data_IF_838804275938
#
_entry.id   IF_838804275938
#
_cell.length_a   1.000
_cell.length_b   1.000
_cell.length_c   1.000
_cell.angle_alpha   90.00
_cell.angle_beta   90.00
_cell.angle_gamma   90.00
#
_symmetry.space_group_name_H-M   'P 1'
#
loop_
_entity.id
_entity.type
_entity.pdbx_description
1 polymer ?
#
# COMPACT_ATOMS: atom_id res chain seq x y z
N UNK A 1 -18.05 -3.56 -9.59
CA UNK A 1 -16.59 -3.46 -9.70
C UNK A 1 -16.19 -2.34 -8.90
N UNK A 2 -15.19 -1.36 -9.55
CA UNK A 2 -14.54 -0.36 -8.32
C UNK A 2 -15.57 -0.16 -7.25
N UNK A 3 -17.01 0.27 -7.39
CA UNK A 3 -17.91 0.94 -6.74
C UNK A 3 -18.29 -0.23 -5.47
N UNK A 4 -18.36 -1.29 -5.61
CA UNK A 4 -18.25 -2.23 -4.86
C UNK A 4 -16.87 -2.08 -3.33
N UNK A 5 -15.60 -2.17 -4.46
CA UNK A 5 -14.54 -1.89 -3.15
C UNK A 5 -14.22 -0.35 -2.57
N UNK A 6 -14.84 0.46 -3.24
CA UNK A 6 -15.06 1.72 -2.56
C UNK A 6 -16.21 1.75 -1.17
N UNK A 7 -17.38 0.80 -1.60
CA UNK A 7 -17.90 0.88 -0.28
C UNK A 7 -17.87 -0.11 0.62
N UNK A 8 -17.19 -0.96 0.40
CA UNK A 8 -15.73 -2.21 1.12
C UNK A 8 -15.12 -1.47 1.70
N UNK A 9 -13.89 -0.10 1.51
CA UNK A 9 -13.54 0.85 2.22
C UNK A 9 -14.14 1.74 2.94
N UNK A 10 -15.53 2.12 2.74
CA UNK A 10 -16.32 2.96 2.95
C UNK A 10 -16.59 2.27 4.78
N UNK A 11 -16.85 1.26 4.52
CA UNK A 11 -17.59 0.01 5.63
C UNK A 11 -16.30 -0.12 6.71
N UNK A 12 -14.69 -0.16 5.90
CA UNK A 12 -13.85 -0.52 6.89
C UNK A 12 -13.10 0.72 7.76
N UNK A 13 -13.49 1.90 7.17
CA UNK A 13 -13.49 3.58 7.83
C UNK A 13 -14.49 3.38 8.66
N UNK A 14 -15.72 3.50 8.64
CA UNK A 14 -16.39 3.20 9.88
C UNK A 14 -16.26 2.43 10.96
N UNK A 15 -16.32 1.12 10.33
CA UNK A 15 -15.48 0.46 11.54
C UNK A 15 -14.44 0.90 12.21
N UNK A 16 -13.55 1.55 11.84
CA UNK A 16 -12.19 2.22 12.34
C UNK A 16 -12.60 3.02 13.08
N UNK A 17 -13.38 3.93 13.14
CA UNK A 17 -13.75 5.19 13.44
C UNK A 17 -14.74 5.24 14.67
N UNK A 18 -15.33 4.07 14.55
CA UNK A 18 -16.33 3.79 15.90
C UNK A 18 -15.56 2.93 16.97
N UNK A 19 -14.17 2.31 16.81
CA UNK A 19 -13.87 1.39 17.85
C UNK A 19 -12.18 1.49 17.85
N UNK A 20 -11.83 2.51 16.93
CA UNK A 20 -10.17 2.19 17.17
C UNK A 20 -9.62 3.45 16.83
N UNK A 21 -10.32 4.28 17.27
CA UNK A 21 -9.22 5.81 17.62
C UNK A 21 -8.72 5.88 18.95
N UNK A 22 -7.60 6.14 18.21
CA UNK A 22 -6.68 6.81 19.54
C UNK A 22 -5.86 7.93 19.92
N UNK A 23 -6.83 8.30 20.77
CA UNK A 23 -6.37 9.70 21.38
C UNK A 23 -4.95 9.79 21.65
N UNK A 24 -3.91 11.10 21.24
CA UNK A 24 -3.03 11.72 22.31
C UNK A 24 -3.29 11.79 23.44
N UNK A 25 -2.21 11.23 24.27
CA UNK A 25 -2.01 11.14 25.68
C UNK A 25 -0.67 12.38 26.50
N UNK A 26 -1.20 11.91 27.74
CA UNK A 26 -0.07 12.89 28.34
C UNK A 26 1.32 11.80 28.19
N UNK A 27 2.60 12.86 27.79
CA UNK A 27 3.89 12.58 27.91
C UNK A 27 4.09 12.37 26.44
N UNK A 28 3.06 12.86 25.23
CA UNK A 28 3.39 13.25 23.57
C UNK A 28 3.60 14.96 23.45
N UNK A 29 4.45 15.23 22.74
CA UNK A 29 4.63 16.28 22.80
C UNK A 29 3.21 17.45 21.90
N UNK A 30 2.68 16.38 21.23
CA UNK A 30 0.76 16.86 20.64
C UNK A 30 -0.31 17.03 21.78
N UNK A 31 -0.18 16.09 22.92
CA UNK A 31 -0.73 16.50 23.74
C UNK A 31 -0.49 17.94 24.89
N UNK A 32 1.20 17.79 25.09
CA UNK A 32 1.24 19.02 25.27
C UNK A 32 1.06 20.57 25.02
N UNK A 33 1.04 20.43 23.31
CA UNK A 33 0.83 21.69 22.41
C UNK A 33 -0.66 21.60 22.33
N UNK A 34 -1.41 20.45 22.20
CA UNK A 34 -3.15 20.54 21.83
C UNK A 34 -4.02 19.95 22.97
N UNK A 35 -3.62 19.23 23.75
CA UNK A 35 -4.32 18.98 24.81
C UNK A 35 -4.75 16.79 23.86
N UNK A 36 -6.20 16.76 24.21
CA UNK A 36 -6.43 15.31 23.93
C UNK A 36 -7.10 15.45 22.66
N UNK A 37 -6.77 15.06 21.67
CA UNK A 37 -6.87 14.84 20.42
C UNK A 37 -6.82 13.42 19.55
N UNK A 38 -8.20 13.21 18.09
CA UNK A 38 -7.13 11.90 17.75
C UNK A 38 -5.89 12.21 17.15
N UNK A 39 -5.15 11.03 17.10
CA UNK A 39 -3.46 10.78 16.72
C UNK A 39 -3.86 10.95 15.59
N UNK A 40 -3.25 11.56 14.59
CA UNK A 40 -3.04 11.73 12.90
C UNK A 40 -2.28 10.58 12.77
N UNK A 41 -1.32 10.98 13.65
CA UNK A 41 -0.03 9.71 13.38
C UNK A 41 -0.80 8.62 13.82
N UNK A 42 -1.40 7.97 14.68
CA UNK A 42 -2.36 6.64 14.66
C UNK A 42 -3.34 6.18 13.21
N UNK A 43 -4.01 7.38 12.91
CA UNK A 43 -4.74 7.51 11.66
C UNK A 43 -4.31 7.05 9.98
N UNK A 44 -2.74 7.91 10.51
CA UNK A 44 -2.05 7.42 9.19
C UNK A 44 -1.23 6.58 9.14
N UNK A 45 -1.33 5.55 10.10
CA UNK A 45 -0.42 4.39 10.39
C UNK A 45 -1.61 3.46 10.16
N UNK A 46 -2.84 3.46 10.50
CA UNK A 46 -3.89 2.73 10.12
C UNK A 46 -4.49 2.68 8.77
N UNK A 47 -4.22 3.83 7.97
CA UNK A 47 -4.46 4.11 6.35
C UNK A 47 -3.40 3.40 5.81
N UNK A 48 -2.01 3.14 6.47
CA UNK A 48 -1.18 2.12 5.83
C UNK A 48 -1.90 0.77 5.45
N UNK A 49 -2.18 -0.05 6.41
CA UNK A 49 -3.28 -1.25 6.20
C UNK A 49 -4.26 -0.78 5.49
N UNK A 50 -5.45 0.40 5.17
CA UNK A 50 -6.14 0.52 4.67
C UNK A 50 -5.92 0.67 2.66
N UNK A 51 -4.85 0.68 2.65
CA UNK A 51 -3.96 0.90 1.21
C UNK A 51 -3.79 -0.07 0.91
N UNK A 52 -3.44 -1.39 1.59
CA UNK A 52 -3.03 -3.09 1.18
C UNK A 52 -4.41 -3.33 1.24
N UNK A 53 -5.81 -3.08 2.00
CA UNK A 53 -6.97 -3.71 1.76
C UNK A 53 -7.33 -3.21 0.62
N UNK A 54 -7.43 -1.72 0.49
CA UNK A 54 -7.82 -1.52 -0.92
C UNK A 54 -7.36 -2.23 -2.27
N UNK A 55 -6.18 -2.40 -2.08
CA UNK A 55 -5.13 -3.04 -3.11
C UNK A 55 -5.38 -4.81 -3.63
N UNK A 56 -5.79 -5.03 -2.25
CA UNK A 56 -5.89 -6.29 -2.12
C UNK A 56 -7.62 -6.64 -3.01
N UNK A 57 -8.85 -6.23 -2.44
CA UNK A 57 -9.96 -5.79 -2.76
C UNK A 57 -9.78 -5.47 -4.27
N UNK A 58 -9.38 -4.79 -4.94
CA UNK A 58 -9.11 -4.63 -5.83
C UNK A 58 -8.29 -5.59 -7.06
N UNK A 59 -7.45 -6.29 -6.48
CA UNK A 59 -7.34 -7.88 -7.33
C UNK A 59 -8.11 -8.82 -7.30
N UNK A 60 -8.81 -8.79 -6.52
CA UNK A 60 -10.35 -9.96 -6.34
C UNK A 60 -11.42 -9.42 -6.87
N UNK A 61 -11.44 -8.31 -7.96
CA UNK A 61 -12.70 -8.00 -8.88
C UNK A 61 -11.65 -8.44 -10.26
N UNK A 62 -10.69 -8.75 -10.43
CA UNK A 62 -10.40 -9.33 -11.45
C UNK A 62 -10.40 -10.78 -11.71
N UNK A 63 -11.44 -11.56 -11.94
CA UNK A 63 -11.12 -13.16 -12.17
C UNK A 63 -9.82 -13.73 -12.84
N UNK A 64 -9.10 -12.79 -13.80
CA UNK A 64 -8.11 -13.55 -14.16
C UNK A 64 -6.67 -13.48 -13.11
N UNK A 65 -7.19 -12.97 -12.03
CA UNK A 65 -5.93 -12.82 -11.43
C UNK A 65 -6.04 -13.45 -9.89
N UNK A 66 -5.20 -14.29 -9.40
CA UNK A 66 -4.97 -14.85 -8.13
C UNK A 66 -4.88 -13.95 -6.85
N UNK A 67 -5.43 -13.68 -5.83
CA UNK A 67 -4.70 -12.80 -4.56
C UNK A 67 -4.31 -14.56 -4.01
N UNK A 68 -2.91 -13.95 -3.80
CA UNK A 68 -1.85 -15.14 -3.26
C UNK A 68 -1.87 -14.66 -1.57
N UNK A 69 -1.56 -15.68 -0.28
CA UNK A 69 -1.91 -15.40 1.00
C UNK A 69 -0.76 -14.30 0.82
N UNK A 70 -1.71 -13.14 2.02
CA UNK A 70 -0.35 -12.05 2.20
C UNK A 70 -0.60 -11.86 3.89
N UNK A 71 0.19 -11.54 4.33
CA UNK A 71 0.28 -10.81 5.68
C UNK A 71 1.66 -12.18 6.13
N UNK A 72 1.89 -12.07 7.56
CA UNK A 72 3.04 -12.44 8.21
C UNK A 72 3.19 -14.08 7.31
N UNK A 73 4.18 -14.05 6.83
CA UNK A 73 4.79 -15.26 5.97
C UNK A 73 6.32 -15.70 6.55
N UNK A 74 6.73 -17.27 6.97
CA UNK A 74 8.66 -17.52 7.08
C UNK A 74 8.81 -17.69 5.43
N UNK A 75 9.60 -16.72 5.44
CA UNK A 75 10.72 -16.38 4.26
C UNK A 75 12.02 -16.62 4.60
N UNK A 76 12.62 -17.79 4.46
CA UNK A 76 14.23 -18.16 4.52
C UNK A 76 14.10 -17.95 6.25
N UNK A 77 13.68 -18.59 7.13
CA UNK A 77 13.54 -19.04 8.96
C UNK A 77 13.10 -17.34 9.20
N UNK A 78 13.21 -16.60 8.55
CA UNK A 78 12.66 -15.24 9.05
C UNK A 78 10.68 -15.13 8.57
N UNK A 79 10.63 -14.50 10.11
CA UNK A 79 9.20 -13.78 9.59
C UNK A 79 9.41 -12.45 8.95
N UNK A 80 8.47 -12.46 8.04
CA UNK A 80 8.33 -10.81 6.59
C UNK A 80 6.59 -11.15 6.92
N UNK A 81 6.54 -9.81 6.91
CA UNK A 81 4.98 -9.23 6.05
C UNK A 81 4.63 -8.93 5.23
N UNK A 82 4.11 -9.89 4.05
CA UNK A 82 3.45 -9.43 2.78
C UNK A 82 2.71 -8.54 2.84
N UNK A 83 2.39 -7.16 2.27
CA UNK A 83 1.82 -6.21 1.89
C UNK A 83 0.84 -6.62 0.87
N UNK A 84 1.12 -7.52 -0.27
CA UNK A 84 0.51 -7.63 -1.37
C UNK A 84 1.25 -8.63 -2.76
N UNK A 85 0.50 -9.73 -2.77
CA UNK A 85 1.05 -11.26 -3.59
C UNK A 85 0.08 -11.09 -4.41
N UNK A 86 0.22 -10.97 -5.71
CA UNK A 86 -1.14 -11.72 -6.85
C UNK A 86 -0.19 -12.37 -7.89
N UNK A 87 -1.29 -13.48 -8.58
CA UNK A 87 -0.61 -14.08 -9.81
C UNK A 87 -1.47 -13.80 -11.23
N UNK A 88 -0.76 -13.75 -12.23
CA UNK A 88 -1.43 -13.96 -13.45
C UNK A 88 -1.20 -15.21 -13.93
N UNK A 89 -2.08 -15.82 -14.03
CA UNK A 89 -1.68 -17.23 -14.98
C UNK A 89 -1.57 -17.43 -16.55
N UNK A 90 -2.16 -15.97 -17.07
CA UNK A 90 -2.71 -16.24 -18.34
C UNK A 90 -1.24 -15.70 -18.95
N UNK A 91 -0.53 -14.89 -18.28
CA UNK A 91 0.46 -14.15 -18.82
C UNK A 91 1.43 -14.88 -17.94
N UNK A 92 1.97 -15.76 -17.16
CA UNK A 92 2.85 -16.35 -16.33
C UNK A 92 3.37 -14.91 -15.28
N UNK A 93 2.87 -14.53 -14.84
CA UNK A 93 3.89 -13.59 -13.61
C UNK A 93 2.99 -13.47 -12.48
N UNK A 94 4.39 -13.09 -11.44
CA UNK A 94 3.82 -13.50 -9.99
C UNK A 94 3.91 -11.89 -9.61
N UNK A 95 3.42 -10.90 -9.34
CA UNK A 95 3.66 -9.66 -8.60
C UNK A 95 3.40 -9.57 -7.22
N UNK A 96 4.63 -9.13 -6.80
CA UNK A 96 4.59 -8.75 -5.62
C UNK A 96 5.22 -6.81 -5.31
N UNK A 97 4.00 -6.28 -4.33
CA UNK A 97 4.15 -4.99 -4.19
C UNK A 97 4.45 -4.66 -2.62
N UNK A 98 5.56 -4.19 -1.97
CA UNK A 98 5.76 -3.55 -1.33
C UNK A 98 4.74 -2.19 -1.15
N UNK A 99 3.71 -1.92 -0.66
CA UNK A 99 2.67 -0.96 -0.40
C UNK A 99 3.52 0.52 0.37
N UNK A 100 3.20 1.05 -0.09
CA UNK A 100 3.40 2.74 0.91
C UNK A 100 2.91 3.58 0.51
N UNK A 101 2.31 3.89 1.96
CA UNK A 101 1.01 5.83 1.72
C UNK A 101 2.53 6.87 1.66
N UNK A 102 3.48 6.77 1.56
CA UNK A 102 4.73 8.10 1.59
C UNK A 102 5.57 7.18 1.17
N UNK A 103 6.67 8.27 -0.08
CA UNK A 103 7.24 7.49 -0.60
C UNK A 103 9.03 8.59 0.31
N UNK A 104 8.44 9.42 0.64
CA UNK A 104 9.37 10.20 1.72
C UNK A 104 9.83 9.33 2.90
N UNK A 105 10.48 7.66 2.70
CA UNK A 105 10.77 7.10 3.64
C UNK A 105 12.39 7.73 4.74
N UNK A 106 12.48 7.48 5.56
CA UNK A 106 13.49 8.23 6.46
C UNK A 106 14.77 7.38 5.59
N UNK A 107 15.43 8.10 5.57
CA UNK A 107 16.77 7.25 4.82
C UNK A 107 17.37 5.84 5.55
N UNK A 108 17.37 5.13 6.72
CA UNK A 108 17.29 4.26 7.15
C UNK A 108 16.55 2.89 6.91
N UNK A 109 15.52 3.50 6.27
CA UNK A 109 14.55 2.80 5.95
C UNK A 109 14.67 1.68 4.23
N UNK A 110 15.08 2.93 3.42
CA UNK A 110 15.34 2.54 2.15
C UNK A 110 16.06 1.33 1.96
N UNK A 111 17.15 1.02 2.56
CA UNK A 111 18.19 0.15 2.59
C UNK A 111 17.24 -1.10 2.92
N UNK A 112 16.69 -1.38 3.95
CA UNK A 112 15.68 -2.22 4.64
C UNK A 112 14.86 -2.82 3.49
N UNK A 113 13.87 -2.08 3.07
CA UNK A 113 12.82 -1.81 1.90
C UNK A 113 13.24 -2.85 1.21
N UNK A 114 14.73 -2.41 0.16
CA UNK A 114 14.97 -3.17 -1.01
C UNK A 114 15.47 -4.27 -0.51
N UNK A 115 16.20 -4.63 0.24
CA UNK A 115 16.60 -6.26 1.05
C UNK A 115 15.22 -6.67 1.01
N UNK A 116 14.48 -6.28 1.91
CA UNK A 116 13.04 -7.12 1.99
C UNK A 116 12.72 -7.57 0.32
N UNK A 117 12.65 -6.79 -0.21
CA UNK A 117 12.22 -6.89 -1.85
C UNK A 117 12.75 -7.85 -2.54
N UNK A 118 13.91 -8.09 -2.66
CA UNK A 118 14.79 -9.06 -2.96
C UNK A 118 14.77 -10.20 -2.08
N UNK A 119 14.55 -10.11 -1.21
CA UNK A 119 14.71 -11.58 -0.22
C UNK A 119 13.35 -12.21 -0.95
N UNK A 120 12.25 -11.25 -1.04
CA UNK A 120 11.14 -11.78 -1.48
C UNK A 120 11.00 -12.38 -3.15
N UNK A 121 11.51 -11.73 -3.69
CA UNK A 121 11.89 -11.60 -5.28
C UNK A 121 12.81 -12.97 -5.60
N UNK A 122 13.74 -13.34 -4.84
CA UNK A 122 14.47 -14.51 -4.87
C UNK A 122 13.81 -15.59 -4.07
N UNK A 123 13.22 -15.59 -3.00
CA UNK A 123 12.14 -16.39 -2.59
C UNK A 123 10.97 -16.82 -3.71
N UNK A 124 10.64 -16.45 -4.04
CA UNK A 124 9.30 -16.29 -5.14
C UNK A 124 10.31 -16.70 -6.44
N UNK A 125 10.54 -16.37 -6.88
CA UNK A 125 11.98 -17.05 -8.15
C UNK A 125 11.81 -18.73 -7.91
N UNK A 126 12.44 -18.80 -6.40
CA UNK A 126 12.87 -20.59 -6.23
C UNK A 126 11.36 -20.99 -6.37
N UNK A 127 10.30 -20.45 -5.85
CA UNK A 127 9.06 -21.15 -5.60
C UNK A 127 8.41 -21.21 -6.78
N UNK A 128 8.10 -20.53 -7.16
CA UNK A 128 7.50 -20.39 -9.23
C UNK A 128 8.59 -20.42 -9.91
N UNK A 129 9.03 -21.69 -10.64
CA UNK A 129 10.13 -21.50 -11.59
C UNK A 129 9.74 -20.96 -13.08
N UNK A 130 8.43 -21.33 -13.09
CA UNK A 130 7.72 -21.39 -14.53
C UNK A 130 7.36 -19.78 -14.93
N UNK A 131 7.26 -18.89 -13.58
CA UNK A 131 6.46 -17.33 -13.79
C UNK A 131 7.59 -16.42 -13.86
N UNK A 132 7.41 -15.24 -14.21
CA UNK A 132 8.19 -13.98 -14.13
C UNK A 132 7.82 -13.27 -12.72
N UNK A 133 8.87 -13.11 -11.90
CA UNK A 133 8.32 -12.39 -10.90
C UNK A 133 8.81 -11.05 -11.10
N UNK A 134 7.72 -10.36 -10.98
CA UNK A 134 7.62 -8.96 -11.00
C UNK A 134 7.29 -8.04 -9.67
N UNK A 135 8.74 -7.71 -9.35
CA UNK A 135 8.65 -7.25 -7.59
C UNK A 135 8.69 -5.69 -7.74
N UNK A 136 8.42 -4.88 -7.01
CA UNK A 136 8.02 -3.28 -6.94
C UNK A 136 7.41 -2.68 -5.61
N UNK A 137 7.57 -1.67 -5.29
CA UNK A 137 7.10 -0.78 -4.51
C UNK A 137 5.60 -0.41 -5.05
N UNK A 138 4.48 -0.30 -4.50
CA UNK A 138 3.65 0.41 -4.74
C UNK A 138 3.44 1.83 -3.74
N UNK A 139 3.20 3.09 -4.44
CA UNK A 139 2.99 4.59 -3.72
C UNK A 139 1.62 4.76 -3.95
N UNK A 140 0.75 4.20 -3.28
CA UNK A 140 -0.65 4.22 -3.63
C UNK A 140 -0.80 5.20 -2.95
N UNK A 141 -0.65 6.44 -2.40
CA UNK A 141 -1.67 7.78 -1.98
C UNK A 141 -1.21 8.80 -3.11
N UNK A 142 -0.06 8.30 -4.37
CA UNK A 142 0.03 8.89 -5.51
C UNK A 142 -0.71 8.12 -6.55
N UNK A 143 -2.17 9.29 -7.45
CA UNK A 143 -2.52 8.61 -8.78
C UNK A 143 -1.23 8.44 -9.98
N UNK A 144 -0.71 9.44 -10.09
CA UNK A 144 0.37 9.25 -11.31
C UNK A 144 1.76 9.75 -11.11
N UNK A 145 3.13 9.75 -11.12
CA UNK A 145 4.25 10.75 -10.77
C UNK A 145 4.56 11.96 -11.61
N UNK A 146 3.63 12.50 -12.30
CA UNK A 146 3.28 13.70 -12.62
C UNK A 146 2.77 14.89 -11.28
N UNK A 147 2.36 14.78 -9.93
CA UNK A 147 2.16 15.75 -9.78
C UNK A 147 3.51 15.54 -8.46
N UNK A 148 4.37 14.41 -8.46
CA UNK A 148 5.21 14.56 -7.36
C UNK A 148 6.09 15.33 -7.46
N UNK A 149 6.25 16.34 -6.08
CA UNK A 149 7.36 17.27 -6.08
C UNK A 149 8.69 16.84 -5.02
N UNK A 150 8.02 15.80 -3.84
CA UNK A 150 8.82 15.26 -3.12
C UNK A 150 8.95 13.89 -3.23
N UNK A 151 10.03 13.47 -2.45
CA UNK A 151 10.60 12.32 -2.71
C UNK A 151 11.07 11.21 -3.81
N UNK A 152 11.06 12.29 -5.30
CA UNK A 152 12.03 11.97 -5.93
C UNK A 152 13.23 11.21 -5.95
N UNK A 153 14.06 11.93 -5.17
CA UNK A 153 15.37 11.09 -5.00
C UNK A 153 15.17 9.93 -3.96
N UNK A 154 14.15 9.69 -3.21
CA UNK A 154 14.11 8.48 -3.02
C UNK A 154 13.84 7.57 -3.59
N UNK A 155 12.60 7.55 -4.85
CA UNK A 155 12.11 7.08 -5.85
C UNK A 155 13.29 6.73 -7.03
N UNK A 156 14.09 7.41 -7.41
CA UNK A 156 15.81 7.21 -7.82
C UNK A 156 16.58 6.27 -6.83
N UNK A 157 16.32 6.01 -6.21
CA UNK A 157 17.33 5.36 -5.15
C UNK A 157 16.93 3.87 -5.27
N UNK A 158 15.52 3.77 -5.22
CA UNK A 158 15.08 2.12 -5.35
C UNK A 158 15.15 2.18 -6.49
N UNK A 159 14.71 2.83 -8.10
CA UNK A 159 15.08 2.68 -9.14
C UNK A 159 16.71 1.69 -9.61
N UNK A 160 17.33 3.01 -9.15
CA UNK A 160 18.81 2.98 -9.19
C UNK A 160 19.48 1.22 -8.75
N UNK A 161 18.69 0.85 -7.62
CA UNK A 161 18.91 -0.38 -7.14
C UNK A 161 17.94 -2.03 -7.77
N UNK A 162 17.09 -1.72 -8.43
CA UNK A 162 16.34 -2.39 -9.29
C UNK A 162 14.87 -2.71 -8.96
N UNK A 163 14.66 -2.11 -7.86
CA UNK A 163 13.11 -1.74 -7.35
C UNK A 163 12.56 -0.40 -8.18
N UNK A 164 11.40 -1.50 -8.97
CA UNK A 164 10.64 -0.11 -9.45
C UNK A 164 9.48 0.42 -8.35
N UNK A 165 9.44 1.53 -8.60
CA UNK A 165 8.37 2.56 -8.04
C UNK A 165 6.58 2.40 -9.06
N UNK A 166 5.73 1.77 -8.65
CA UNK A 166 4.66 1.63 -9.37
C UNK A 166 3.63 3.04 -8.51
N UNK A 167 2.85 3.93 -9.18
CA UNK A 167 1.88 4.72 -8.53
C UNK A 167 0.86 3.58 -9.29
N UNK A 168 -0.78 4.19 -8.41
CA UNK A 168 -1.67 3.88 -8.58
C UNK A 168 -2.47 3.88 -10.24
N UNK A 169 -2.00 4.58 -11.02
CA UNK A 169 -2.09 4.51 -12.48
C UNK A 169 -1.37 3.49 -12.97
N UNK A 170 -0.08 2.86 -12.62
CA UNK A 170 0.56 1.83 -12.94
C UNK A 170 -0.04 0.59 -12.51
N UNK A 171 -0.25 0.37 -11.44
CA UNK A 171 -1.38 -0.84 -10.72
C UNK A 171 -2.61 -0.73 -10.93
N UNK A 172 -2.92 0.11 -11.71
CA UNK A 172 -4.12 -0.01 -11.81
C UNK A 172 -4.97 -0.78 -13.41
N UNK A 173 -3.37 -0.26 -14.10
CA UNK A 173 -3.04 -0.74 -15.76
C UNK A 173 -2.94 -2.46 -15.31
N UNK A 174 -1.80 -2.72 -14.50
CA UNK A 174 -1.36 -4.50 -13.98
C UNK A 174 -2.76 -5.08 -14.03
N UNK A 175 -3.79 -4.64 -13.55
CA UNK A 175 -4.62 -5.59 -12.83
C UNK A 175 -6.10 -5.38 -13.61
N UNK A 176 -5.78 -4.56 -14.82
CA UNK A 176 -6.79 -4.53 -15.98
C UNK A 176 -8.09 -3.41 -15.35
N UNK A 177 -7.74 -2.83 -14.41
CA UNK A 177 -9.01 -1.69 -13.63
C UNK A 177 -9.04 -0.30 -13.87
N UNK A 178 -10.58 -0.04 -14.27
CA UNK A 178 -10.12 1.69 -14.49
C UNK A 178 -11.23 2.05 -13.31
N UNK A 179 -9.99 3.04 -12.67
CA UNK A 179 -10.39 4.37 -11.70
C UNK A 179 -9.63 5.82 -12.20
N UNK A 180 -10.28 6.35 -12.70
CA UNK A 180 -10.08 7.82 -12.87
C UNK A 180 -9.32 8.73 -12.17
N UNK A 181 -8.08 9.47 -12.11
CA UNK A 181 -7.65 10.10 -11.06
C UNK A 181 -8.39 11.11 -9.87
N UNK A 182 -9.41 11.49 -10.82
CA UNK A 182 -10.16 13.07 -10.08
C UNK A 182 -10.85 11.60 -9.41
N UNK A 183 -11.83 10.58 -9.62
CA UNK A 183 -12.68 9.60 -8.75
C UNK A 183 -11.79 9.34 -7.54
N UNK A 184 -10.76 9.32 -8.09
CA UNK A 184 -9.24 8.28 -6.56
C UNK A 184 -9.27 9.63 -5.72
N UNK A 185 -9.16 10.73 -6.10
CA UNK A 185 -8.52 11.46 -5.19
C UNK A 185 -9.99 12.53 -4.59
N UNK A 186 -11.23 12.02 -4.74
CA UNK A 186 -12.39 12.45 -4.69
C UNK A 186 -12.69 11.59 -3.56
N UNK A 187 -12.92 10.07 -3.38
CA UNK A 187 -12.77 9.02 -2.89
C UNK A 187 -12.07 9.29 -1.58
N UNK A 188 -10.78 9.21 -1.79
CA UNK A 188 -9.80 9.23 -0.69
C UNK A 188 -10.07 10.69 0.21
N UNK A 189 -10.61 11.75 -0.38
CA UNK A 189 -10.99 13.32 0.33
C UNK A 189 -12.42 13.15 1.33
N UNK A 190 -12.82 12.44 0.42
CA UNK A 190 -14.25 12.01 1.23
C UNK A 190 -14.17 11.30 2.81
N UNK A 191 -13.37 10.35 2.35
CA UNK A 191 -12.99 9.46 3.35
C UNK A 191 -12.05 10.30 4.54
N UNK A 192 -11.22 11.30 4.06
CA UNK A 192 -10.96 12.52 4.99
C UNK A 192 -11.84 13.42 5.68
N UNK A 193 -12.48 13.34 4.69
CA UNK A 193 -13.95 14.47 5.78
C UNK A 193 -14.43 14.03 6.62
N UNK A 194 -14.52 12.07 6.59
CA UNK A 194 -15.28 11.67 7.27
C UNK A 194 -14.64 11.44 8.90
N UNK A 195 -13.40 11.05 9.06
CA UNK A 195 -12.55 11.70 10.14
C UNK A 195 -12.05 12.31 10.62
N UNK A 196 -12.37 13.41 9.69
CA UNK A 196 -12.45 15.24 10.70
C UNK A 196 -13.90 15.40 11.35
N UNK A 197 -14.88 14.85 10.67
CA UNK A 197 -16.37 15.12 11.56
C UNK A 197 -17.00 13.72 12.44
N UNK A 198 -15.25 12.80 12.80
CA UNK A 198 -15.84 12.10 13.92
C UNK A 198 -15.23 12.39 15.30
#
# INVERSE_FOLDING_TARGET
>A
MVEEVKNDGISWVKKLLKDNLTYTKHGSISYLLFGEKPSEQSICIKFGHFGEFIAKELIKVNPNLELLTCGIQVINDKKKDIDLIFKDEINKIIYYRELKGNIELDTEKLPATIEKCKEIEKSLQEKYKDYKIDCGILNWSVYNRKILKAGLSNIQFFENKGIKINHMEDFLNIIDIKWDEDDYYLYFRNIGKMIKNS
#
